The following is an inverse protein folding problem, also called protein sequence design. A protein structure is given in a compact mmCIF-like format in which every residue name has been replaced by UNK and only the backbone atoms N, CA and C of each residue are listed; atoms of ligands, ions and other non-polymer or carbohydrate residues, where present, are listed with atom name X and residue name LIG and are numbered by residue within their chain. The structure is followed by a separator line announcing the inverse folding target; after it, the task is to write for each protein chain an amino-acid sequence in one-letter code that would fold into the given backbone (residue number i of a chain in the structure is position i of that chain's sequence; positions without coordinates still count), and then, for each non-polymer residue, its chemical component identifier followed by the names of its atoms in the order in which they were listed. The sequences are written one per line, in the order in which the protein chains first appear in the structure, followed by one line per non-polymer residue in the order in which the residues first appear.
data_IF_078398528469
#
_entry.id   IF_078398528469
#
_cell.length_a   1.000
_cell.length_b   1.000
_cell.length_c   1.000
_cell.angle_alpha   90.00
_cell.angle_beta   90.00
_cell.angle_gamma   90.00
#
_symmetry.space_group_name_H-M   'P 1'
#
loop_
_entity.id
_entity.type
_entity.pdbx_description
1 polymer ?
#
# COMPACT_ATOMS: atom_id res chain seq x y z
N UNK A 1 11.83 14.73 16.60
CA UNK A 1 11.85 15.94 15.81
C UNK A 1 10.84 14.91 14.27
N UNK A 2 12.55 13.95 13.82
CA UNK A 2 12.07 13.26 12.78
C UNK A 2 10.70 12.12 12.58
N UNK A 3 10.50 12.02 14.04
CA UNK A 3 9.10 10.95 14.06
C UNK A 3 7.88 11.73 14.15
N UNK A 4 8.03 13.02 14.41
CA UNK A 4 6.60 13.80 14.19
C UNK A 4 6.36 14.27 12.47
N UNK A 5 7.30 14.36 12.30
CA UNK A 5 7.12 13.96 10.30
C UNK A 5 6.59 13.57 9.83
N UNK A 6 7.42 11.87 10.10
CA UNK A 6 5.96 11.18 9.77
C UNK A 6 5.38 11.06 10.49
N UNK A 7 4.29 11.58 11.55
CA UNK A 7 3.39 11.25 12.28
C UNK A 7 2.97 12.43 10.97
N UNK A 8 2.72 13.46 10.88
CA UNK A 8 2.30 14.81 10.15
C UNK A 8 1.53 14.55 8.59
N UNK A 9 3.17 13.53 8.20
CA UNK A 9 2.72 12.81 6.61
C UNK A 9 1.52 11.83 6.57
N UNK A 10 1.45 11.19 7.88
CA UNK A 10 0.67 9.79 7.31
C UNK A 10 -0.40 10.46 7.94
N UNK A 11 -0.80 10.84 8.95
CA UNK A 11 -2.34 12.05 9.14
C UNK A 11 -2.42 12.80 7.88
N UNK A 12 -2.03 13.30 6.58
CA UNK A 12 -2.31 14.33 5.50
C UNK A 12 -1.97 13.02 4.73
N UNK A 13 -1.57 11.98 4.51
CA UNK A 13 -1.90 10.65 3.89
C UNK A 13 -3.36 9.91 4.07
N UNK A 14 -3.75 9.71 5.52
CA UNK A 14 -4.98 9.24 5.84
C UNK A 14 -6.07 10.10 5.20
N UNK A 15 -6.10 11.95 5.26
CA UNK A 15 -7.28 12.75 5.01
C UNK A 15 -6.90 12.84 3.08
N UNK A 16 -6.01 12.40 2.83
CA UNK A 16 -5.98 12.63 0.78
C UNK A 16 -6.36 11.16 0.39
N UNK A 17 -6.44 10.29 1.29
CA UNK A 17 -6.46 8.56 0.88
C UNK A 17 -8.27 8.72 0.68
N UNK A 18 -8.60 9.12 0.11
CA UNK A 18 -10.07 8.93 -0.61
C UNK A 18 -9.78 7.91 -1.33
N UNK A 19 -10.54 6.43 -1.29
CA UNK A 19 -10.73 4.97 -1.49
C UNK A 19 -9.62 4.10 -0.47
N UNK A 20 -9.10 4.65 0.14
CA UNK A 20 -8.37 3.86 1.30
C UNK A 20 -7.31 2.42 1.29
N UNK A 21 -7.08 2.82 -0.87
CA UNK A 21 -5.17 2.16 -0.71
C UNK A 21 -4.29 2.77 -0.78
N UNK A 22 -3.31 2.65 -0.19
CA UNK A 22 -2.23 3.96 -0.28
C UNK A 22 -1.61 2.48 -0.95
N UNK A 23 -0.66 3.00 -1.84
CA UNK A 23 0.62 2.05 -2.30
C UNK A 23 2.01 2.94 -1.75
N UNK A 24 3.31 1.78 -1.86
CA UNK A 24 4.42 2.40 -1.27
C UNK A 24 5.65 2.18 -1.93
N UNK A 25 6.18 3.14 -2.58
CA UNK A 25 7.20 2.68 -3.86
C UNK A 25 7.99 1.49 -3.31
N UNK A 26 8.58 1.49 -1.88
CA UNK A 26 8.91 0.16 -1.66
C UNK A 26 8.26 -0.68 -0.05
N UNK A 27 7.37 -1.63 -0.53
CA UNK A 27 6.55 -2.63 0.03
C UNK A 27 7.48 -3.84 0.17
N UNK A 28 6.91 -4.44 1.15
CA UNK A 28 7.68 -5.69 1.48
C UNK A 28 6.65 -6.93 2.20
N UNK A 29 5.78 -8.21 1.29
CA UNK A 29 4.61 -8.74 1.13
C UNK A 29 3.48 -8.28 1.23
N UNK A 30 3.50 -6.50 0.57
CA UNK A 30 2.08 -5.92 0.94
C UNK A 30 2.24 -5.18 2.03
N UNK A 31 3.34 -5.31 2.88
CA UNK A 31 3.93 -4.30 3.89
C UNK A 31 4.88 -3.26 3.99
N UNK A 32 4.20 -1.83 4.10
CA UNK A 32 4.64 -1.00 4.06
C UNK A 32 6.45 -1.21 4.49
N UNK A 33 7.47 -0.60 3.91
CA UNK A 33 9.14 -0.55 4.35
C UNK A 33 9.01 1.01 4.77
N UNK A 34 9.39 1.03 6.17
CA UNK A 34 10.05 2.04 6.91
C UNK A 34 11.27 2.77 6.46
N UNK A 35 11.82 3.68 5.61
CA UNK A 35 12.35 4.87 5.43
C UNK A 35 13.45 5.35 6.44
N UNK A 36 12.73 5.38 7.69
CA UNK A 36 13.07 6.60 9.02
C UNK A 36 14.53 6.16 9.03
N UNK A 37 14.93 5.22 9.24
CA UNK A 37 16.59 5.00 9.42
C UNK A 37 17.34 5.59 7.80
N UNK A 38 17.03 5.75 6.83
CA UNK A 38 17.63 6.02 5.64
C UNK A 38 17.12 7.33 5.99
N UNK A 39 16.62 7.86 5.89
CA UNK A 39 15.92 9.41 6.05
C UNK A 39 17.03 9.77 7.16
N UNK A 40 17.30 9.25 8.29
CA UNK A 40 18.07 9.85 9.41
C UNK A 40 19.31 10.18 9.38
N UNK A 41 19.90 8.54 8.13
CA UNK A 41 21.64 8.65 7.89
C UNK A 41 21.64 9.69 6.78
N UNK A 42 20.78 9.63 5.53
CA UNK A 42 21.02 11.11 4.51
C UNK A 42 21.31 12.67 5.62
N UNK A 43 20.14 12.20 6.33
CA UNK A 43 20.75 13.35 7.10
C UNK A 43 21.69 13.47 7.77
N UNK A 44 22.48 12.45 8.52
CA UNK A 44 23.68 12.51 9.11
C UNK A 44 24.68 13.19 8.09
N UNK A 45 24.21 12.29 7.21
CA UNK A 45 25.66 12.18 5.78
C UNK A 45 26.08 13.66 5.12
N UNK A 46 24.75 14.21 5.24
CA UNK A 46 24.83 15.91 4.59
C UNK A 46 25.03 16.95 5.69
N UNK A 47 25.10 17.01 7.32
CA UNK A 47 24.47 17.74 8.20
C UNK A 47 25.05 17.54 9.48
N UNK A 48 25.52 16.04 9.79
CA UNK A 48 25.85 15.78 10.98
C UNK A 48 27.55 15.87 11.34
N UNK A 49 27.20 17.27 12.46
CA UNK A 49 28.44 18.13 12.68
C UNK A 49 28.43 17.57 13.63
N UNK A 50 28.89 15.96 14.80
CA UNK A 50 28.87 15.54 15.92
C UNK A 50 28.18 16.29 17.03
N UNK A 51 27.34 17.08 16.78
CA UNK A 51 26.87 17.72 18.17
C UNK A 51 25.16 17.10 17.82
N UNK A 52 24.96 16.31 16.95
CA UNK A 52 23.85 15.40 17.44
C UNK A 52 23.24 15.26 18.51
N UNK A 53 24.18 15.51 20.01
CA UNK A 53 23.36 14.47 21.10
C UNK A 53 22.79 15.18 22.02
N UNK A 54 22.36 16.83 22.30
CA UNK A 54 21.63 17.75 22.97
C UNK A 54 20.88 18.65 23.03
N UNK A 55 21.22 19.13 21.63
CA UNK A 55 19.81 20.00 21.43
C UNK A 55 19.73 20.51 19.42
N UNK A 56 18.81 19.58 19.37
CA UNK A 56 18.67 19.91 17.61
C UNK A 56 18.27 21.58 17.75
N UNK A 57 18.87 22.38 17.16
CA UNK A 57 18.73 23.74 17.14
C UNK A 57 17.57 23.75 15.87
N UNK A 58 16.80 24.84 15.52
CA UNK A 58 16.36 24.88 14.52
C UNK A 58 16.88 24.61 12.98
N UNK A 59 17.79 25.54 12.76
CA UNK A 59 18.56 24.84 11.64
C UNK A 59 18.39 23.59 11.31
N UNK A 60 19.10 22.87 12.41
CA UNK A 60 19.29 21.28 11.93
C UNK A 60 17.80 20.50 11.91
N UNK A 61 16.65 21.61 12.74
CA UNK A 61 15.49 21.00 12.23
C UNK A 61 14.90 20.79 11.03
N UNK A 62 15.46 22.43 10.33
CA UNK A 62 14.60 22.54 9.22
C UNK A 62 15.34 21.91 8.03
N UNK A 63 16.88 21.46 8.10
CA UNK A 63 17.47 20.47 7.09
C UNK A 63 17.20 19.15 7.23
N UNK A 64 16.66 18.91 8.52
CA UNK A 64 15.80 17.32 8.86
C UNK A 64 14.70 17.44 7.70
N UNK A 65 13.69 18.44 7.86
CA UNK A 65 12.75 18.64 7.11
C UNK A 65 12.90 18.50 6.01
N UNK A 66 13.76 19.00 5.19
CA UNK A 66 13.80 19.29 3.75
C UNK A 66 14.39 17.74 3.33
N UNK A 67 15.47 17.20 4.09
CA UNK A 67 15.76 15.76 3.81
C UNK A 67 14.47 14.74 3.84
N UNK A 68 13.56 14.98 4.62
CA UNK A 68 12.38 14.35 4.93
C UNK A 68 11.75 14.55 3.95
N UNK A 69 11.72 15.93 3.32
CA UNK A 69 10.34 16.17 2.40
C UNK A 69 10.88 15.72 0.75
N UNK A 70 12.31 15.79 0.49
CA UNK A 70 12.87 14.95 -0.94
C UNK A 70 13.00 13.76 -0.86
N UNK A 71 12.46 12.85 0.51
CA UNK A 71 12.18 11.41 0.87
C UNK A 71 11.20 11.45 0.76
N UNK A 72 10.29 12.00 0.97
CA UNK A 72 8.76 11.14 1.49
C UNK A 72 7.88 12.34 0.74
N UNK A 73 6.99 11.90 -0.30
CA UNK A 73 5.96 12.21 -0.56
C UNK A 73 4.62 11.60 -1.35
N UNK A 74 3.57 11.78 -1.39
CA UNK A 74 2.94 11.43 -2.25
C UNK A 74 1.89 11.84 -3.22
N UNK A 75 1.88 11.38 -4.09
CA UNK A 75 0.41 11.57 -5.28
C UNK A 75 -0.55 10.86 -5.61
N UNK A 76 -1.94 10.73 -5.88
CA UNK A 76 -2.95 10.18 -6.11
C UNK A 76 -2.82 9.93 -7.77
N UNK A 77 -2.54 8.83 -7.65
CA UNK A 77 -2.37 7.97 -9.27
C UNK A 77 -3.02 6.65 -9.53
N UNK A 78 -2.65 6.56 -10.89
CA UNK A 78 -3.26 4.96 -11.17
C UNK A 78 -1.66 3.95 -11.27
N UNK A 79 -1.62 3.20 -10.53
CA UNK A 79 -0.64 2.40 -10.60
C UNK A 79 -0.89 1.04 -10.89
N UNK A 80 0.27 0.66 -11.96
CA UNK A 80 -0.18 -0.46 -12.85
C UNK A 80 1.00 -1.41 -12.31
N UNK A 81 0.55 -2.88 -11.56
CA UNK A 81 1.83 -3.68 -11.45
C UNK A 81 1.42 -4.96 -11.79
N UNK A 82 2.33 -6.09 -12.53
CA UNK A 82 2.20 -7.24 -13.07
C UNK A 82 2.44 -7.98 -11.44
N UNK A 83 1.73 -8.60 -11.32
CA UNK A 83 1.91 -9.87 -9.78
C UNK A 83 1.88 -10.95 -10.09
N UNK A 84 2.51 -12.33 -9.70
CA UNK A 84 2.20 -13.59 -10.17
C UNK A 84 1.78 -14.34 -9.05
N UNK A 85 1.27 -15.46 -9.93
CA UNK A 85 0.39 -16.46 -8.88
C UNK A 85 1.27 -16.54 -7.24
N UNK A 86 0.35 -16.48 -6.43
CA UNK A 86 0.74 -16.96 -5.29
C UNK A 86 1.08 -15.30 -4.16
N UNK A 87 1.77 -14.26 -4.99
CA UNK A 87 1.82 -13.44 -4.77
C UNK A 87 0.62 -12.46 -3.97
N UNK A 88 0.69 -11.51 -2.75
CA UNK A 88 0.10 -10.54 -2.93
C UNK A 88 -0.80 -9.53 -2.99
N UNK A 89 -1.85 -9.43 -3.89
CA UNK A 89 -3.04 -8.62 -4.33
C UNK A 89 -2.02 -7.47 -3.42
N UNK A 90 -2.00 -7.22 -2.03
CA UNK A 90 -2.40 -6.40 -0.69
C UNK A 90 -3.35 -6.50 -0.26
N UNK A 91 -3.51 -5.72 0.78
CA UNK A 91 -5.12 -5.57 1.54
C UNK A 91 -6.11 -4.89 0.45
N UNK A 92 -7.38 -5.40 0.30
CA UNK A 92 -8.41 -4.60 -0.37
C UNK A 92 -9.27 -4.99 0.17
N UNK A 93 -10.25 -3.77 0.50
CA UNK A 93 -11.34 -3.82 1.00
C UNK A 93 -12.66 -3.80 0.09
N UNK A 94 -13.46 -5.00 0.53
CA UNK A 94 -14.49 -5.88 -0.05
C UNK A 94 -15.78 -5.39 0.42
N UNK A 95 -17.05 -5.20 -0.45
CA UNK A 95 -18.58 -5.11 0.12
C UNK A 95 -19.27 -6.46 -0.40
N UNK A 96 -20.77 -6.39 0.30
CA UNK A 96 -21.18 -7.87 0.21
C UNK A 96 -22.61 -6.98 -0.73
N UNK A 97 -22.69 -8.02 -1.90
CA UNK A 97 -24.07 -7.89 -2.89
C UNK A 97 -24.98 -9.43 -2.74
N UNK A 98 -26.00 -9.24 -3.37
CA UNK A 98 -27.32 -10.60 -3.79
C UNK A 98 -27.87 -10.45 -5.11
N UNK A 99 -28.65 -11.22 -5.52
CA UNK A 99 -29.24 -11.10 -7.00
C UNK A 99 -30.89 -10.55 -6.60
N UNK A 100 -30.72 -9.83 -5.77
CA UNK A 100 -32.01 -9.17 -5.27
C UNK A 100 -32.11 -7.56 -5.96
N UNK A 101 -33.67 -7.24 -6.09
CA UNK A 101 -33.55 -5.83 -7.20
C UNK A 101 -32.97 -5.21 -6.21
N UNK A 102 -33.10 -4.63 -4.99
CA UNK A 102 -31.92 -3.67 -4.67
C UNK A 102 -30.26 -3.45 -4.72
N UNK A 103 -29.96 -4.28 -4.68
CA UNK A 103 -28.49 -4.96 -5.45
C UNK A 103 -28.49 -5.29 -6.67
N UNK A 104 -28.99 -5.51 -7.24
CA UNK A 104 -28.71 -5.58 -8.91
C UNK A 104 -29.65 -5.21 -9.72
N UNK A 105 -30.69 -4.24 -9.52
CA UNK A 105 -31.58 -3.85 -9.50
C UNK A 105 -32.42 -4.01 -11.16
N UNK A 106 -32.53 -4.08 -12.51
CA UNK A 106 -32.88 -4.39 -13.64
C UNK A 106 -32.04 -5.98 -14.22
N UNK A 107 -31.18 -6.55 -13.46
CA UNK A 107 -30.31 -7.51 -13.48
C UNK A 107 -30.47 -8.69 -12.62
N UNK A 108 -31.19 -8.48 -11.48
CA UNK A 108 -32.14 -9.10 -10.30
C UNK A 108 -32.55 -10.74 -10.87
N UNK A 109 -32.07 -11.55 -10.29
CA UNK A 109 -32.28 -13.00 -10.89
C UNK A 109 -31.29 -13.45 -12.05
N UNK A 110 -30.63 -12.70 -12.71
CA UNK A 110 -30.04 -13.52 -14.07
C UNK A 110 -28.30 -13.67 -13.66
N UNK A 111 -27.65 -14.18 -14.85
CA UNK A 111 -26.50 -14.28 -14.46
C UNK A 111 -25.55 -13.40 -14.20
N UNK A 112 -24.56 -13.45 -13.72
CA UNK A 112 -23.25 -12.20 -13.40
C UNK A 112 -22.70 -11.78 -15.22
N UNK A 113 -21.89 -10.84 -15.38
CA UNK A 113 -21.22 -10.60 -16.32
C UNK A 113 -20.41 -11.50 -17.51
N UNK A 114 -20.04 -12.27 -16.60
CA UNK A 114 -19.22 -13.50 -17.71
C UNK A 114 -20.58 -14.56 -18.02
N UNK A 115 -21.77 -14.63 -17.58
CA UNK A 115 -23.02 -15.20 -18.15
C UNK A 115 -23.14 -16.70 -17.31
N UNK A 116 -22.35 -16.88 -16.25
CA UNK A 116 -22.64 -17.52 -15.15
C UNK A 116 -23.57 -17.51 -14.23
N UNK A 117 -24.23 -18.09 -13.22
CA UNK A 117 -24.79 -17.50 -12.06
C UNK A 117 -24.40 -17.53 -11.13
N UNK A 118 -24.55 -16.46 -10.31
CA UNK A 118 -23.50 -16.46 -9.02
C UNK A 118 -23.48 -17.23 -7.91
N UNK A 119 -22.56 -17.71 -7.05
CA UNK A 119 -22.65 -18.27 -5.86
C UNK A 119 -21.73 -18.23 -4.95
N UNK A 120 -22.29 -18.35 -3.51
CA UNK A 120 -21.47 -17.75 -2.46
C UNK A 120 -20.41 -18.17 -2.23
N UNK A 121 -19.45 -17.94 -1.65
CA UNK A 121 -17.51 -18.44 -1.40
C UNK A 121 -17.40 -18.76 -2.86
N UNK A 122 -17.47 -18.04 -3.99
CA UNK A 122 -17.14 -18.11 -4.99
C UNK A 122 -17.04 -16.66 -5.95
N UNK A 123 -18.04 -16.34 -5.93
CA UNK A 123 -18.62 -15.28 -7.44
C UNK A 123 -17.61 -14.67 -6.47
N UNK A 124 -17.05 -13.39 -7.02
CA UNK A 124 -16.47 -11.71 -7.07
C UNK A 124 -16.92 -10.78 -8.09
N UNK A 125 -17.44 -9.99 -8.03
CA UNK A 125 -17.47 -8.41 -9.11
C UNK A 125 -16.22 -7.97 -8.81
N UNK A 126 -15.89 -7.33 -9.72
CA UNK A 126 -15.18 -5.56 -10.28
C UNK A 126 -15.88 -4.73 -10.10
N UNK A 127 -15.44 -3.23 -10.75
CA UNK A 127 -15.95 -2.42 -11.17
C UNK A 127 -15.71 -2.81 -12.29
N UNK A 128 -17.04 -2.42 -13.23
CA UNK A 128 -17.28 -2.28 -14.41
C UNK A 128 -16.29 -1.23 -15.66
N UNK A 129 -15.82 -0.11 -14.87
CA UNK A 129 -15.34 0.92 -15.75
C UNK A 129 -13.38 0.77 -15.11
N UNK A 130 -13.54 0.41 -13.92
CA UNK A 130 -12.14 0.50 -13.51
C UNK A 130 -11.65 -0.97 -12.49
N UNK A 131 -12.14 -1.92 -13.29
CA UNK A 131 -11.68 -3.10 -12.76
C UNK A 131 -10.66 -3.06 -11.85
N UNK A 132 -10.43 -3.77 -10.76
CA UNK A 132 -9.03 -3.84 -9.75
C UNK A 132 -8.45 -4.87 -10.56
N UNK A 133 -8.59 -6.31 -11.07
CA UNK A 133 -7.67 -7.19 -11.65
C UNK A 133 -8.84 -7.63 -12.82
N UNK A 134 -8.63 -8.61 -14.15
CA UNK A 134 -9.39 -8.99 -15.01
C UNK A 134 -10.58 -9.80 -14.46
N UNK A 135 -11.98 -9.94 -15.90
CA UNK A 135 -12.63 -10.75 -15.27
C UNK A 135 -11.94 -12.06 -15.94
N UNK A 136 -12.56 -13.36 -15.00
CA UNK A 136 -12.44 -14.63 -14.93
C UNK A 136 -11.17 -15.00 -13.72
N UNK A 137 -10.51 -13.67 -13.15
CA UNK A 137 -9.32 -14.04 -11.91
C UNK A 137 -9.62 -14.60 -11.11
N UNK A 138 -8.58 -16.06 -10.68
CA UNK A 138 -9.06 -16.64 -8.92
C UNK A 138 -8.20 -15.54 -7.81
N UNK A 139 -8.64 -15.35 -6.81
CA UNK A 139 -7.80 -14.60 -5.89
C UNK A 139 -8.19 -15.53 -4.54
N UNK A 140 -8.01 -15.97 -3.62
CA UNK A 140 -7.96 -16.19 -2.22
C UNK A 140 -7.47 -15.39 -1.55
N UNK A 141 -8.63 -15.10 -0.51
CA UNK A 141 -8.54 -14.05 0.19
C UNK A 141 -10.15 -14.52 1.56
N UNK A 142 -9.62 -14.33 3.18
CA UNK A 142 -10.10 -14.38 3.89
C UNK A 142 -10.78 -16.23 3.74
N UNK A 143 -9.34 -17.30 3.16
CA UNK A 143 -9.67 -18.63 3.13
C UNK A 143 -10.22 -19.39 2.38
N UNK A 144 -10.51 -18.46 1.48
CA UNK A 144 -12.02 -18.82 0.32
C UNK A 144 -11.02 -18.53 -1.12
N UNK A 145 -11.32 -19.43 -2.08
CA UNK A 145 -10.74 -19.53 -3.37
C UNK A 145 -12.05 -18.47 -4.15
N UNK A 146 -11.73 -17.16 -4.63
CA UNK A 146 -13.06 -17.21 -5.43
C UNK A 146 -12.34 -16.54 -6.64
N UNK A 147 -13.83 -16.60 -8.00
CA UNK A 147 -12.92 -16.13 -8.97
C UNK A 147 -14.21 -14.62 -9.75
N UNK A 148 -13.49 -14.04 -10.56
CA UNK A 148 -14.27 -12.39 -10.54
C UNK A 148 -14.94 -13.06 -11.61
N UNK A 149 -15.94 -13.33 -11.25
CA UNK A 149 -17.37 -13.39 -12.65
C UNK A 149 -18.35 -12.48 -13.19
N UNK A 150 -18.16 -11.19 -12.20
CA UNK A 150 -19.57 -10.09 -12.47
C UNK A 150 -18.60 -8.76 -12.57
N UNK A 151 -19.77 -7.96 -12.78
CA UNK A 151 -18.92 -6.37 -12.88
C UNK A 151 -20.51 -5.71 -11.95
N UNK A 152 -19.78 -4.46 -11.49
CA UNK A 152 -20.72 -3.65 -10.66
C UNK A 152 -20.00 -2.37 -11.12
N UNK A 153 -20.94 -0.70 -10.59
CA UNK A 153 -20.64 -0.04 -10.24
C UNK A 153 -20.25 0.65 -9.15
N UNK A 154 -19.41 0.57 -8.14
CA UNK A 154 -19.18 0.76 -7.18
C UNK A 154 -17.51 1.48 -6.68
N UNK A 155 -16.71 1.42 -7.86
CA UNK A 155 -15.11 2.22 -7.79
C UNK A 155 -15.31 3.63 -6.87
N UNK A 156 -16.77 4.33 -6.94
CA UNK A 156 -16.78 5.58 -5.84
C UNK A 156 -16.86 5.29 -4.32
N UNK A 157 -17.00 3.76 -4.24
CA UNK A 157 -17.25 3.73 -2.82
C UNK A 157 -15.32 3.32 -2.08
N UNK A 158 -14.80 3.48 -2.50
CA UNK A 158 -13.72 2.40 -2.29
C UNK A 158 -13.60 1.04 -2.37
N UNK A 159 -14.51 0.23 -2.79
CA UNK A 159 -14.67 -0.76 -2.61
C UNK A 159 -13.79 -1.61 -4.44
N UNK A 160 -12.42 -2.74 -4.14
CA UNK A 160 -11.87 -3.34 -4.97
C UNK A 160 -12.89 -4.51 -5.49
N UNK A 161 -13.43 -5.22 -4.70
CA UNK A 161 -14.56 -6.06 -4.60
C UNK A 161 -16.15 -6.59 -4.43
N UNK A 162 -16.94 -6.79 -5.19
CA UNK A 162 -18.50 -7.22 -4.14
C UNK A 162 -17.99 -8.26 -4.24
N UNK A 163 -18.66 -8.79 -2.72
CA UNK A 163 -18.55 -10.81 -2.78
C UNK A 163 -20.14 -10.86 -2.99
N UNK A 164 -20.32 -11.96 -3.73
CA UNK A 164 -21.60 -12.49 -3.85
C UNK A 164 -22.29 -13.29 -2.78
N UNK A 165 -23.43 -12.86 -1.77
CA UNK A 165 -24.00 -13.59 -0.84
C UNK A 165 -25.53 -14.33 -1.00
N UNK A 166 -26.16 -15.15 -0.49
CA UNK A 166 -27.39 -15.78 -0.95
C UNK A 166 -28.33 -14.84 -0.72
N UNK A 167 -28.37 -14.02 0.18
CA UNK A 167 -29.88 -13.19 0.46
C UNK A 167 -28.80 -11.90 0.84
N UNK A 168 -29.94 -10.71 0.72
CA UNK A 168 -29.63 -9.42 1.09
C UNK A 168 -29.81 -8.93 2.81
N UNK A 169 -29.84 -10.20 3.85
CA UNK A 169 -29.22 -9.84 4.80
C UNK A 169 -27.95 -10.18 5.38
N UNK A 170 -27.48 -10.91 4.97
CA UNK A 170 -25.68 -11.84 4.54
C UNK A 170 -25.25 -10.44 4.21
N UNK A 171 -25.73 -10.33 2.79
CA UNK A 171 -25.02 -8.64 1.97
C UNK A 171 -25.03 -7.54 2.94
N UNK A 172 -26.04 -7.70 3.79
CA UNK A 172 -25.82 -5.82 4.82
C UNK A 172 -25.15 -6.19 6.07
N UNK A 173 -25.13 -7.43 6.28
CA UNK A 173 -24.33 -7.44 7.16
C UNK A 173 -22.71 -7.84 7.09
N UNK A 174 -22.40 -8.55 6.04
CA UNK A 174 -21.11 -8.13 5.35
C UNK A 174 -20.65 -6.68 5.77
N UNK A 175 -20.91 -5.66 5.39
CA UNK A 175 -20.51 -3.99 4.99
C UNK A 175 -19.47 -3.87 4.08
N UNK A 176 -18.42 -2.88 4.56
CA UNK A 176 -17.02 -2.89 4.14
C UNK A 176 -16.40 -4.11 4.99
N UNK A 177 -15.51 -5.11 4.24
CA UNK A 177 -14.38 -5.97 5.40
C UNK A 177 -13.64 -5.40 4.62
N UNK A 178 -12.06 -5.62 4.90
CA UNK A 178 -10.77 -5.76 4.54
C UNK A 178 -10.06 -7.03 4.87
N UNK A 179 -9.37 -7.23 3.63
CA UNK A 179 -8.59 -8.62 3.82
C UNK A 179 -7.47 -8.26 3.07
N UNK A 180 -6.26 -9.22 3.29
CA UNK A 180 -5.14 -9.64 2.70
C UNK A 180 -5.82 -10.46 1.38
N UNK A 181 -5.63 -10.19 -0.58
CA UNK A 181 -6.00 -10.83 -1.07
C UNK A 181 -4.39 -11.29 -1.73
N UNK A 182 -4.54 -12.63 -2.44
CA UNK A 182 -3.57 -13.55 -3.18
C UNK A 182 -4.01 -13.80 -4.31
N UNK A 183 -3.15 -14.00 -5.68
CA UNK A 183 -3.11 -14.63 -7.09
C UNK A 183 -3.55 -16.26 -7.09
N UNK A 184 -4.46 -16.88 -6.57
CA UNK A 184 -5.09 -17.87 -7.00
C UNK A 184 -3.78 -18.41 -8.09
N UNK A 185 -3.38 -19.73 -8.10
CA UNK A 185 -2.85 -20.52 -9.13
C UNK A 185 -3.58 -20.81 -10.37
N UNK A 186 -3.20 -20.09 -11.60
CA UNK A 186 -4.38 -19.93 -12.81
C UNK A 186 -3.75 -20.75 -14.37
N UNK A 187 -3.81 -20.42 -15.19
CA UNK A 187 -3.35 -21.05 -16.54
C UNK A 187 -2.54 -19.50 -17.10
N UNK A 188 -3.00 -18.73 -16.87
CA UNK A 188 -1.72 -17.71 -16.44
C UNK A 188 -1.12 -17.17 -14.64
N UNK A 189 0.08 -17.25 -15.39
CA UNK A 189 1.25 -16.87 -13.77
C UNK A 189 1.27 -15.92 -13.63
N UNK A 190 1.16 -14.57 -14.57
CA UNK A 190 1.01 -12.90 -14.23
C UNK A 190 -0.29 -12.71 -14.49
N UNK A 191 -0.75 -11.92 -13.47
CA UNK A 191 -2.23 -10.75 -14.23
C UNK A 191 -1.46 -9.14 -13.73
N UNK A 192 -1.91 -8.61 -14.50
CA UNK A 192 -1.66 -6.78 -14.43
C UNK A 192 -3.00 -6.67 -13.55
N UNK A 193 -2.65 -5.99 -12.17
CA UNK A 193 -3.27 -5.39 -11.63
C UNK A 193 -3.51 -4.06 -11.67
N UNK A 194 -4.44 -3.24 -11.37
CA UNK A 194 -4.99 -1.21 -11.24
C UNK A 194 -5.09 -1.16 -9.96
N UNK A 195 -4.59 -0.44 -9.37
CA UNK A 195 -4.71 0.18 -8.39
C UNK A 195 -4.74 1.72 -8.63
N UNK A 196 -6.05 2.24 -8.14
CA UNK A 196 -6.47 3.74 -7.71
C UNK A 196 -5.84 3.79 -6.72
N UNK A 197 -4.96 4.29 -6.16
CA UNK A 197 -4.78 5.13 -4.94
C UNK A 197 -3.61 6.36 -4.55
N UNK A 198 -3.48 6.16 -3.59
CA UNK A 198 -1.94 7.37 -2.47
C UNK A 198 -0.95 6.70 -3.20
N UNK A 199 -0.20 6.99 -4.19
CA UNK A 199 1.33 6.54 -4.04
C UNK A 199 2.29 7.12 -3.58
N UNK A 200 3.09 6.54 -2.56
CA UNK A 200 3.77 6.97 -1.28
C UNK A 200 5.26 6.74 -2.25
N UNK A 201 5.91 7.85 -2.32
CA UNK A 201 7.41 8.02 -2.80
C UNK A 201 8.33 7.46 -1.53
N UNK A 202 8.45 6.90 -0.67
CA UNK A 202 9.13 6.82 0.33
C UNK A 202 10.57 5.94 -0.11
N UNK A 203 11.19 6.87 -0.59
CA UNK A 203 13.19 6.90 -1.06
C UNK A 203 13.27 5.91 -0.12
N UNK A 204 14.41 5.38 -0.07
CA UNK A 204 15.61 4.46 0.36
C UNK A 204 16.79 5.13 0.16
N UNK A 205 18.08 5.01 1.18
CA UNK A 205 19.27 5.37 0.88
C UNK A 205 19.45 5.40 -0.52
N UNK A 206 19.63 4.30 -1.03
CA UNK A 206 19.96 4.31 -2.95
C UNK A 206 19.29 4.93 -3.74
N UNK A 207 18.00 4.98 -3.94
CA UNK A 207 17.29 6.32 -4.78
C UNK A 207 17.68 7.51 -4.42
N UNK A 208 18.06 7.94 -2.89
CA UNK A 208 18.37 9.09 -2.45
C UNK A 208 19.58 9.20 -2.88
N UNK A 209 20.36 8.81 -3.47
CA UNK A 209 21.66 8.55 -4.56
C UNK A 209 21.56 8.79 -5.55
N UNK A 210 21.04 8.15 -6.00
CA UNK A 210 20.25 8.17 -7.82
C UNK A 210 19.25 9.83 -7.96
N UNK A 211 19.32 10.60 -7.00
CA UNK A 211 18.83 11.98 -7.28
C UNK A 211 19.93 12.71 -7.63
N UNK A 212 21.28 12.18 -7.84
CA UNK A 212 22.47 12.83 -7.73
C UNK A 212 22.76 14.25 -6.92
N UNK A 213 22.12 14.41 -5.63
CA UNK A 213 22.15 15.38 -4.83
C UNK A 213 23.19 15.36 -3.21
N UNK A 214 24.21 13.97 -3.51
CA UNK A 214 24.98 13.88 -3.03
C UNK A 214 26.70 13.99 -3.59
N UNK A 215 27.37 14.38 -2.90
CA UNK A 215 28.84 14.34 -3.24
C UNK A 215 29.73 12.48 -3.26
N UNK A 216 30.45 12.09 -4.45
CA UNK A 216 31.13 11.01 -4.07
C UNK A 216 31.55 10.66 -2.77
N UNK A 217 32.00 11.64 -2.40
CA UNK A 217 32.58 11.10 -0.54
C UNK A 217 31.13 10.88 0.15
N UNK A 218 30.35 11.65 0.12
CA UNK A 218 28.83 11.30 0.80
C UNK A 218 28.04 10.04 0.83
N UNK A 219 28.28 9.81 -1.26
CA UNK A 219 28.33 8.42 -1.36
C UNK A 219 28.77 7.29 -1.02
N UNK A 220 29.76 7.47 -0.90
CA UNK A 220 30.58 6.25 -0.49
C UNK A 220 30.24 6.51 1.34
N UNK A 221 30.68 7.49 1.58
CA UNK A 221 30.21 7.43 3.15
C UNK A 221 28.78 6.98 3.46
N UNK A 222 27.86 7.67 2.76
CA UNK A 222 26.57 6.84 2.97
C UNK A 222 26.31 5.47 2.95
N UNK A 223 26.94 4.80 1.89
CA UNK A 223 26.89 3.28 1.49
C UNK A 223 27.79 2.53 2.71
N UNK A 224 28.64 2.97 3.37
CA UNK A 224 29.21 2.23 4.41
C UNK A 224 28.46 2.35 5.32
N UNK A 225 28.35 3.55 5.85
CA UNK A 225 27.15 3.54 6.89
C UNK A 225 25.86 2.93 7.27
N UNK A 226 25.47 2.74 5.87
CA UNK A 226 24.04 1.65 5.83
C UNK A 226 24.42 0.16 5.35
N UNK A 227 25.83 0.03 5.14
CA UNK A 227 26.53 -1.39 5.42
C UNK A 227 26.17 -2.42 6.56
N UNK A 228 25.96 -3.82 6.69
CA UNK A 228 25.20 -4.77 7.56
C UNK A 228 26.70 -4.65 8.78
N UNK A 229 27.79 -4.42 8.04
CA UNK A 229 28.52 -4.48 9.31
C UNK A 229 28.91 -3.42 10.19
N UNK A 230 28.98 -1.97 9.67
CA UNK A 230 28.90 -0.85 10.58
C UNK A 230 26.89 -0.78 11.12
N UNK A 231 26.64 -1.72 10.82
CA UNK A 231 24.58 -1.14 11.23
C UNK A 231 24.76 -2.29 12.90
N UNK A 232 25.62 -3.32 12.34
CA UNK A 232 25.90 -4.63 13.40
C UNK A 232 26.71 -3.97 14.57
N UNK A 233 27.86 -2.82 14.08
CA UNK A 233 28.76 -2.25 15.38
C UNK A 233 28.51 -1.00 15.74
N UNK A 234 27.32 -0.60 16.01
CA UNK A 234 25.92 0.02 16.47
C UNK A 234 25.34 -0.36 17.30
N UNK A 235 25.25 0.27 18.63
CA UNK A 235 24.82 -0.50 20.01
C UNK A 235 23.25 -0.11 19.55
N UNK A 236 22.08 -1.17 19.25
CA UNK A 236 20.94 -0.68 19.19
C UNK A 236 20.49 0.36 19.70
N UNK A 237 20.32 1.39 18.78
CA UNK A 237 19.46 2.66 19.00
C UNK A 237 18.06 2.65 18.98
N UNK A 238 17.81 1.70 20.14
CA UNK A 238 16.75 0.56 19.97
C UNK A 238 15.09 1.38 20.56
N UNK A 239 15.24 2.64 19.41
CA UNK A 239 14.33 3.49 19.44
C UNK A 239 13.40 3.85 17.80
N UNK A 240 14.27 3.44 17.11
CA UNK A 240 13.86 3.76 15.92
C UNK A 240 12.84 3.30 15.17
N UNK A 241 12.78 2.09 14.61
CA UNK A 241 11.64 1.00 14.23
C UNK A 241 10.66 1.05 15.66
N UNK A 242 10.64 0.73 16.61
CA UNK A 242 9.66 0.58 17.31
C UNK A 242 8.32 2.07 17.52
N UNK A 243 9.29 3.28 17.01
CA UNK A 243 8.61 4.96 17.49
C UNK A 243 8.29 4.49 15.94
N UNK A 244 8.84 4.00 14.59
CA UNK A 244 8.40 4.52 13.54
C UNK A 244 6.63 3.42 13.50
N UNK A 245 6.67 2.23 13.92
CA UNK A 245 5.71 1.21 13.89
C UNK A 245 4.14 2.08 15.11
N UNK A 246 4.64 2.76 15.72
CA UNK A 246 4.27 3.10 17.27
C UNK A 246 3.80 5.10 16.25
N UNK A 247 3.97 4.83 15.20
CA UNK A 247 3.50 6.14 14.85
C UNK A 247 2.42 6.05 13.55
N UNK A 248 2.75 4.77 13.26
CA UNK A 248 1.58 4.22 12.35
C UNK A 248 -0.05 3.72 13.18
N UNK A 249 -0.24 3.57 14.33
CA UNK A 249 -1.02 3.51 15.35
C UNK A 249 -1.47 4.43 15.61
#
# INVERSE_FOLDING_TARGET
VLSGYYMDFNTKLGQNGEDGAVTYLHEKNGNYVSNYYDTLMVYMVKYGTGDIGVDMDQRHKDKLKEIFDEMNSFENTTITTTIKAGESLGNVVTSGYCQCSICCGQWAGGPTASGVMPKPDHTLAVDAQNPFVPMGTRIIMNGIEYTVEDTGAFDRYGVQFDVFCADHATASAWGHQTFEAFLADGDENEITVTKKGCYVKNLNYEDYIALGKLTEKEEELLREVMSEEFRNEIPSFGVGSDVANLALT
#
